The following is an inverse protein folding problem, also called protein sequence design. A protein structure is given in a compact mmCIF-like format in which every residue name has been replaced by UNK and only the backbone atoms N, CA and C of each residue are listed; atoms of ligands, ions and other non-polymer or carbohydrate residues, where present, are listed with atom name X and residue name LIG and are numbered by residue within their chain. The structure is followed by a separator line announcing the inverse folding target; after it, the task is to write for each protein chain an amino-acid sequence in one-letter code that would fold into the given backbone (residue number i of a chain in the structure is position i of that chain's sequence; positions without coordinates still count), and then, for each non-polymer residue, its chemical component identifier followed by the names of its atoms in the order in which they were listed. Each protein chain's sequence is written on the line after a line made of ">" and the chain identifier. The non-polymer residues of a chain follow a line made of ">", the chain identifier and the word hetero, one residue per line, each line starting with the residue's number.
data_IF_102895018503
#
_entry.id   IF_102895018503
#
_cell.length_a   1.000
_cell.length_b   1.000
_cell.length_c   1.000
_cell.angle_alpha   90.00
_cell.angle_beta   90.00
_cell.angle_gamma   90.00
#
_symmetry.space_group_name_H-M   'P 1'
#
loop_
_entity.id
_entity.type
_entity.pdbx_description
1 polymer ?
#
# COMPACT_ATOMS: atom_id res chain seq x y z
N UNK A 1 -21.70 -6.95 1.07
CA UNK A 1 -20.88 -6.38 0.10
C UNK A 1 -19.29 -6.59 1.02
N UNK A 2 -18.51 -7.26 0.31
CA UNK A 2 -17.11 -7.39 0.58
C UNK A 2 -16.20 -6.11 0.44
N UNK A 3 -15.73 -5.35 1.03
CA UNK A 3 -14.69 -4.24 1.00
C UNK A 3 -13.81 -4.58 -0.08
N UNK A 4 -13.51 -4.32 -1.43
CA UNK A 4 -12.97 -3.89 -2.46
C UNK A 4 -11.45 -4.70 -2.39
N UNK A 5 -10.75 -3.46 -1.17
CA UNK A 5 -9.68 -3.83 -0.42
C UNK A 5 -9.50 -5.00 0.12
N UNK A 6 -10.29 -5.47 0.72
CA UNK A 6 -10.20 -6.65 1.88
C UNK A 6 -10.42 -7.66 0.43
N UNK A 7 -10.92 -7.76 -0.77
CA UNK A 7 -10.93 -8.73 -1.74
C UNK A 7 -9.67 -8.55 -2.48
N UNK A 8 -9.45 -7.39 -2.61
CA UNK A 8 -8.09 -7.17 -3.25
C UNK A 8 -6.87 -8.19 -2.62
N UNK A 9 -6.69 -7.64 -1.36
CA UNK A 9 -5.64 -8.35 -0.24
C UNK A 9 -5.61 -9.96 -0.32
N UNK A 10 -6.29 -10.66 0.02
CA UNK A 10 -7.33 -12.48 -0.53
C UNK A 10 -6.26 -12.48 -1.58
N UNK A 11 -6.52 -12.02 -2.75
CA UNK A 11 -6.54 -12.03 -4.06
C UNK A 11 -4.81 -12.70 -4.29
N UNK A 12 -3.97 -11.02 -3.25
CA UNK A 12 -2.73 -10.81 -3.60
C UNK A 12 -1.98 -11.84 -2.49
N UNK A 13 -2.65 -12.15 -1.39
CA UNK A 13 -2.04 -13.54 -0.51
C UNK A 13 -2.27 -14.67 -1.33
N UNK A 14 -3.09 -15.42 -1.83
CA UNK A 14 -3.45 -16.61 -2.68
C UNK A 14 -2.33 -16.18 -3.76
N UNK A 15 -2.45 -14.98 -4.82
CA UNK A 15 -1.24 -15.60 -5.88
C UNK A 15 -0.13 -15.10 -5.46
N UNK A 16 0.75 -14.58 -4.63
CA UNK A 16 2.12 -14.66 -4.16
C UNK A 16 2.57 -15.88 -4.16
N UNK A 17 2.36 -17.09 -3.48
CA UNK A 17 2.87 -18.29 -3.83
C UNK A 17 2.63 -18.93 -5.00
N UNK A 18 1.94 -18.34 -6.48
CA UNK A 18 1.59 -19.03 -7.65
C UNK A 18 3.12 -19.38 -8.01
N UNK A 19 3.27 -19.85 -9.72
CA UNK A 19 4.19 -19.72 -10.65
C UNK A 19 4.38 -18.04 -10.65
N UNK A 20 5.39 -17.34 -10.98
CA UNK A 20 5.86 -16.60 -11.08
C UNK A 20 5.50 -15.68 -12.88
N UNK A 21 4.92 -17.13 -13.26
CA UNK A 21 5.05 -16.96 -14.95
C UNK A 21 3.44 -16.88 -14.97
N UNK A 22 2.35 -17.24 -14.39
CA UNK A 22 0.96 -17.43 -13.74
C UNK A 22 0.48 -15.71 -13.21
N UNK A 23 1.31 -14.95 -12.74
CA UNK A 23 0.96 -13.79 -12.35
C UNK A 23 1.95 -12.48 -11.61
N UNK A 24 1.40 -11.60 -12.06
CA UNK A 24 2.44 -9.98 -11.85
C UNK A 24 2.96 -10.26 -10.64
N UNK A 25 1.90 -10.72 -9.35
CA UNK A 25 2.31 -10.76 -8.24
C UNK A 25 2.93 -11.91 -7.71
N UNK A 26 2.64 -13.07 -7.71
CA UNK A 26 4.23 -13.98 -7.63
C UNK A 26 5.31 -13.27 -8.57
N UNK A 27 5.37 -12.65 -9.97
CA UNK A 27 6.48 -12.49 -10.18
C UNK A 27 7.36 -11.22 -9.77
N UNK A 28 6.83 -10.36 -8.90
CA UNK A 28 7.17 -9.30 -8.09
C UNK A 28 7.66 -10.06 -6.56
N UNK A 29 6.78 -10.75 -5.78
CA UNK A 29 7.33 -11.75 -4.68
C UNK A 29 8.61 -12.65 -5.20
N UNK A 30 8.87 -13.06 -6.31
CA UNK A 30 9.92 -13.80 -6.79
C UNK A 30 10.93 -13.18 -6.96
N UNK A 31 10.99 -11.49 -7.18
CA UNK A 31 11.82 -10.19 -7.98
C UNK A 31 12.45 -10.04 -6.25
N UNK A 32 11.72 -10.14 -5.34
CA UNK A 32 11.68 -10.28 -4.26
C UNK A 32 11.37 -8.64 -3.11
N UNK A 33 11.49 -7.98 -1.73
CA UNK A 33 11.26 -7.16 -0.98
C UNK A 33 11.50 -5.99 -2.10
N UNK A 34 13.05 -6.11 -2.31
CA UNK A 34 13.52 -4.41 -2.76
C UNK A 34 12.76 -3.85 -4.16
N UNK A 35 12.15 -4.94 -5.00
CA UNK A 35 11.54 -4.57 -6.48
C UNK A 35 10.40 -4.64 -6.18
N UNK A 36 9.63 -4.78 -5.02
CA UNK A 36 8.54 -4.69 -4.65
C UNK A 36 8.49 -2.70 -3.68
N UNK A 37 8.91 -2.52 -2.78
CA UNK A 37 9.25 -1.48 -2.26
C UNK A 37 9.86 -0.32 -3.28
N UNK A 38 10.32 -0.46 -4.34
CA UNK A 38 11.12 -0.08 -5.30
C UNK A 38 9.57 0.69 -6.55
N UNK A 39 8.60 -0.49 -6.97
CA UNK A 39 7.26 -0.04 -7.26
C UNK A 39 6.23 0.95 -6.47
N UNK A 40 6.81 0.44 -5.04
CA UNK A 40 5.61 1.60 -4.41
C UNK A 40 5.86 2.70 -3.95
N UNK A 41 7.76 3.05 -4.23
CA UNK A 41 8.11 4.82 -4.28
C UNK A 41 7.59 4.91 -5.66
N UNK A 42 7.71 4.30 -6.83
CA UNK A 42 7.28 4.68 -8.13
C UNK A 42 6.29 4.98 -7.93
N UNK A 43 4.94 4.53 -7.40
CA UNK A 43 3.62 5.06 -7.64
C UNK A 43 3.70 6.34 -6.60
N UNK A 44 4.44 6.50 -5.59
CA UNK A 44 3.87 7.32 -4.98
C UNK A 44 4.78 8.73 -5.58
N UNK A 45 5.92 8.38 -6.42
CA UNK A 45 6.28 9.83 -7.22
C UNK A 45 5.32 10.40 -8.61
N UNK A 46 5.02 9.11 -9.13
CA UNK A 46 3.74 9.40 -9.97
C UNK A 46 2.43 10.13 -9.70
N UNK A 47 1.93 9.66 -8.56
CA UNK A 47 0.46 10.11 -7.79
C UNK A 47 1.06 11.71 -7.22
N UNK A 48 2.06 11.91 -6.71
CA UNK A 48 2.50 13.16 -6.38
C UNK A 48 2.37 14.23 -7.86
N UNK A 49 3.50 13.81 -8.68
CA UNK A 49 3.53 14.62 -9.82
C UNK A 49 1.94 14.40 -10.67
N UNK A 50 1.21 13.61 -10.80
CA UNK A 50 -0.40 13.82 -11.46
C UNK A 50 -1.08 15.00 -10.20
N UNK A 51 -1.21 14.75 -8.88
CA UNK A 51 -1.31 15.92 -8.23
C UNK A 51 -0.84 17.35 -8.80
N UNK A 52 0.21 17.32 -8.50
CA UNK A 52 0.61 19.00 -8.96
C UNK A 52 0.07 18.85 -10.89
N UNK A 53 -0.04 18.05 -11.38
CA UNK A 53 -0.76 18.55 -13.26
C UNK A 53 -1.75 18.66 -13.20
N UNK A 54 -2.40 18.66 -11.76
CA UNK A 54 -4.17 18.45 -11.69
C UNK A 54 -4.54 17.91 -12.34
N UNK A 55 -4.32 16.57 -12.72
CA UNK A 55 -4.44 15.54 -13.60
C UNK A 55 -5.26 14.60 -12.57
N UNK A 56 -6.49 14.84 -12.35
CA UNK A 56 -7.41 13.79 -11.67
C UNK A 56 -7.67 12.30 -11.89
N UNK A 57 -7.47 12.00 -13.32
CA UNK A 57 -7.90 10.74 -13.71
C UNK A 57 -6.15 9.95 -13.85
N UNK A 58 -5.26 10.56 -13.99
CA UNK A 58 -3.83 10.42 -13.38
C UNK A 58 -3.87 9.89 -11.88
N UNK A 59 -3.83 10.95 -11.27
CA UNK A 59 -4.13 10.42 -9.77
C UNK A 59 -5.01 9.73 -9.32
N UNK A 60 -5.80 9.55 -9.49
CA UNK A 60 -6.51 8.37 -9.38
C UNK A 60 -6.46 6.70 -9.53
N UNK A 61 -5.36 6.64 -10.91
CA UNK A 61 -4.59 5.50 -11.52
C UNK A 61 -3.58 5.34 -10.00
N UNK A 62 -2.80 6.27 -10.39
CA UNK A 62 -1.90 6.04 -9.99
C UNK A 62 -1.93 5.64 -7.75
N UNK A 63 -2.62 6.39 -7.45
CA UNK A 63 -3.31 5.85 -5.93
C UNK A 63 -3.62 4.54 -6.26
N UNK A 64 -4.55 4.06 -6.76
CA UNK A 64 -4.80 2.70 -6.90
C UNK A 64 -3.50 1.90 -7.27
N UNK A 65 -2.53 2.10 -7.60
CA UNK A 65 -1.31 1.42 -8.06
C UNK A 65 -0.54 1.38 -6.89
N UNK A 66 -0.51 2.69 -6.00
CA UNK A 66 0.17 2.54 -4.98
C UNK A 66 -0.60 1.94 -3.89
N UNK A 67 -2.07 1.93 -3.79
CA UNK A 67 -2.75 1.02 -2.85
C UNK A 67 -2.39 -0.36 -3.03
N UNK A 68 -1.90 -1.01 -4.67
CA UNK A 68 -2.17 -2.18 -4.35
C UNK A 68 -0.77 -2.78 -4.43
N UNK A 69 0.53 -1.99 -4.51
CA UNK A 69 2.19 -2.39 -4.32
C UNK A 69 2.08 -2.12 -2.68
N UNK A 70 1.23 -1.49 -2.05
CA UNK A 70 1.23 -1.20 -0.36
C UNK A 70 0.39 -2.53 0.05
N UNK A 71 -0.45 -3.34 -0.31
CA UNK A 71 -0.80 -4.43 -0.16
C UNK A 71 0.22 -5.82 -0.69
N UNK A 72 0.52 -5.77 -1.73
CA UNK A 72 1.62 -6.21 -2.15
C UNK A 72 3.02 -6.17 -1.12
N UNK A 73 3.29 -5.37 -0.58
CA UNK A 73 5.21 -5.35 0.06
C UNK A 73 4.06 -5.67 1.12
N UNK A 74 2.74 -5.37 2.08
CA UNK A 74 2.39 -5.66 3.60
C UNK A 74 2.61 -7.47 3.73
N UNK A 75 1.72 -7.63 2.38
CA UNK A 75 1.57 -9.53 2.03
C UNK A 75 3.00 -9.83 2.50
N UNK A 76 3.91 -9.53 1.82
CA UNK A 76 5.42 -10.00 1.72
C UNK A 76 6.12 -9.91 3.11
N UNK A 77 5.72 -9.29 3.88
CA UNK A 77 6.15 -8.77 5.17
C UNK A 77 5.32 -9.20 6.22
N UNK A 78 4.34 -10.18 5.66
CA UNK A 78 3.25 -11.38 6.73
C UNK A 78 2.20 -9.82 7.87
N UNK A 79 1.92 -8.62 7.29
CA UNK A 79 1.30 -7.58 7.55
C UNK A 79 -0.04 -7.77 6.74
N UNK A 80 -1.48 -7.44 7.91
CA UNK A 80 -2.82 -7.42 7.08
C UNK A 80 -3.29 -6.03 6.58
N UNK A 81 -4.00 -5.38 6.20
CA UNK A 81 -5.02 -4.36 6.08
C UNK A 81 -5.60 -3.99 7.55
N UNK A 82 -6.11 -5.16 8.02
CA UNK A 82 -6.00 -4.93 9.38
C UNK A 82 -5.48 -4.54 10.44
N UNK A 83 -3.93 -4.58 10.32
CA UNK A 83 -2.97 -3.89 10.88
C UNK A 83 -2.95 -2.82 10.84
N UNK A 84 -3.02 -2.29 9.67
CA UNK A 84 -2.88 -0.74 9.08
C UNK A 84 -4.25 -0.29 9.59
N UNK A 85 -5.65 -0.28 9.73
CA UNK A 85 -6.54 -0.08 9.92
C UNK A 85 -6.56 -0.22 11.56
N UNK A 86 -6.31 -0.73 12.35
CA UNK A 86 -5.86 -0.77 14.04
C UNK A 86 -4.79 0.32 13.59
N UNK A 87 -3.86 0.60 13.34
CA UNK A 87 -2.98 1.67 13.34
C UNK A 87 -4.22 3.26 13.00
N UNK A 88 -4.19 3.13 12.53
CA UNK A 88 -5.14 4.42 11.54
C UNK A 88 -6.68 4.47 12.88
N UNK A 89 -6.87 3.94 13.14
CA UNK A 89 -8.10 3.55 14.36
C UNK A 89 -7.05 4.38 15.72
N UNK A 90 -6.37 4.10 16.18
CA UNK A 90 -5.42 4.39 17.08
C UNK A 90 -4.70 5.74 17.20
N UNK A 91 -4.41 6.31 15.66
CA UNK A 91 -4.87 7.35 15.53
C UNK A 91 -5.98 8.47 15.53
N UNK A 92 -6.98 7.82 15.39
CA UNK A 92 -7.90 8.19 15.22
C UNK A 92 -8.45 9.42 16.50
N UNK A 93 -8.52 10.36 16.29
CA UNK A 93 -8.87 11.16 17.75
C UNK A 93 -7.79 11.96 18.45
N UNK A 94 -6.39 11.67 17.76
CA UNK A 94 -5.17 12.36 18.57
C UNK A 94 -5.08 13.25 17.00
N UNK A 95 -5.23 14.76 16.99
CA UNK A 95 -4.48 15.49 15.99
C UNK A 95 -3.14 14.94 15.71
N UNK A 96 -3.01 15.33 14.12
CA UNK A 96 -1.07 15.32 14.22
C UNK A 96 -0.62 16.09 14.80
N UNK A 97 -1.23 16.69 15.06
CA UNK A 97 -0.24 18.24 16.37
C UNK A 97 0.25 17.75 17.74
N UNK A 98 -1.04 16.91 18.12
CA UNK A 98 -0.78 16.56 19.54
C UNK A 98 0.25 15.24 19.92
N UNK A 99 0.04 14.06 18.38
CA UNK A 99 0.72 13.18 18.31
C UNK A 99 2.48 13.68 18.41
N UNK A 100 2.55 14.99 17.37
CA UNK A 100 4.07 16.03 17.29
C UNK A 100 4.60 16.13 18.82
N UNK A 101 3.56 16.64 19.38
CA UNK A 101 3.76 17.04 20.83
C UNK A 101 4.21 15.66 22.11
N UNK A 102 3.87 14.96 21.93
CA UNK A 102 4.00 13.80 22.40
C UNK A 102 5.51 13.35 22.28
N UNK A 103 6.20 13.02 21.46
CA UNK A 103 6.78 12.50 21.01
C UNK A 103 8.51 13.49 20.73
N UNK A 104 8.14 15.31 21.36
CA UNK A 104 9.05 16.03 21.58
C UNK A 104 9.18 15.93 23.20
N UNK A 105 8.53 15.03 23.93
CA UNK A 105 8.59 15.40 25.68
C UNK A 105 9.31 14.07 26.19
N UNK A 106 9.41 12.97 25.34
CA UNK A 106 10.50 12.46 26.17
C UNK A 106 12.07 12.43 25.34
#
# INVERSE_FOLDING_TARGET
>A
MADILDTLEVVIRERRTADSASSYVARLTHKGRAKIAQKLGEEAVEAAIAAVQDDREGLTGEAADLIFHLLVLLADMDLTLDDVRAELARREGVSGIDEKASRNAD
#
